data_IF_890124453439
#
_entry.id   IF_890124453439
#
_cell.length_a   1.000
_cell.length_b   1.000
_cell.length_c   1.000
_cell.angle_alpha   90.00
_cell.angle_beta   90.00
_cell.angle_gamma   90.00
#
_symmetry.space_group_name_H-M   'P 1'
#
loop_
_entity.id
_entity.type
_entity.pdbx_description
1 polymer ?
#
# COMPACT_ATOMS: atom_id res chain seq x y z
N UNK A 1 25.67 -14.17 -27.54
CA UNK A 1 25.19 -12.61 -27.31
C UNK A 1 24.04 -13.39 -26.34
N UNK A 2 24.43 -13.65 -25.09
CA UNK A 2 23.30 -13.60 -24.03
C UNK A 2 22.32 -12.44 -23.62
N UNK A 3 21.15 -12.33 -24.38
CA UNK A 3 20.05 -11.54 -23.59
C UNK A 3 20.60 -11.61 -22.27
N UNK A 4 20.46 -10.25 -21.80
CA UNK A 4 20.72 -10.34 -20.26
C UNK A 4 18.81 -10.04 -20.47
N UNK A 5 18.32 -10.89 -19.63
CA UNK A 5 16.63 -10.80 -19.32
C UNK A 5 16.51 -10.28 -18.33
N UNK A 6 16.83 -9.10 -18.66
CA UNK A 6 16.19 -7.49 -17.49
C UNK A 6 15.53 -7.75 -16.86
N UNK A 7 15.82 -8.30 -15.45
CA UNK A 7 15.25 -8.82 -13.98
C UNK A 7 13.54 -7.66 -14.22
N UNK A 8 12.66 -7.97 -14.34
CA UNK A 8 10.82 -7.69 -13.96
C UNK A 8 11.43 -6.70 -12.49
N UNK A 9 10.32 -5.54 -12.78
CA UNK A 9 10.46 -4.85 -11.35
C UNK A 9 8.88 -4.65 -10.71
N UNK A 10 9.03 -4.40 -9.74
CA UNK A 10 7.36 -3.26 -9.27
C UNK A 10 7.97 -1.80 -8.79
N UNK A 11 7.32 -0.75 -9.43
CA UNK A 11 7.50 0.01 -8.96
C UNK A 11 6.39 1.12 -8.28
N UNK A 12 6.46 2.38 -8.18
CA UNK A 12 5.45 2.89 -7.30
C UNK A 12 6.18 4.23 -7.17
N UNK A 13 5.29 5.42 -7.31
CA UNK A 13 5.77 6.79 -6.48
C UNK A 13 4.54 7.29 -5.48
N UNK A 14 5.30 7.59 -4.45
CA UNK A 14 4.60 7.99 -3.59
C UNK A 14 5.67 9.37 -2.16
N UNK A 15 4.64 9.65 -1.35
CA UNK A 15 5.58 11.05 -0.46
C UNK A 15 5.71 9.80 1.00
N UNK A 16 6.67 9.71 1.03
CA UNK A 16 7.34 9.38 2.32
C UNK A 16 6.67 9.81 3.53
N UNK A 17 6.36 9.00 4.57
CA UNK A 17 5.99 8.81 5.75
C UNK A 17 6.90 8.67 6.75
N UNK A 18 7.28 9.24 7.61
CA UNK A 18 8.04 8.78 9.36
C UNK A 18 7.25 8.90 10.56
N UNK A 19 7.47 7.66 10.71
CA UNK A 19 6.13 7.61 12.15
C UNK A 19 6.60 7.62 13.38
N UNK A 20 6.66 8.39 14.26
CA UNK A 20 7.06 8.93 15.61
C UNK A 20 5.91 8.00 16.75
N UNK A 21 6.10 6.59 16.78
CA UNK A 21 4.89 6.47 18.18
C UNK A 21 5.21 6.47 19.31
N UNK A 22 4.49 6.92 20.47
CA UNK A 22 4.75 6.78 21.56
C UNK A 22 3.57 5.53 21.97
N UNK A 23 4.45 4.76 22.73
CA UNK A 23 3.00 3.93 22.92
C UNK A 23 2.98 3.09 24.75
N UNK A 24 2.07 2.65 24.87
CA UNK A 24 2.09 2.28 26.70
C UNK A 24 1.35 3.74 27.69
N UNK A 25 0.76 4.87 26.54
CA UNK A 25 0.41 6.03 27.35
C UNK A 25 -1.10 5.52 27.90
N UNK A 26 -1.19 5.80 29.20
CA UNK A 26 -2.78 5.43 30.20
C UNK A 26 -3.71 6.03 29.52
N UNK A 27 -3.25 7.12 28.77
CA UNK A 27 -4.45 8.49 28.08
C UNK A 27 -3.88 9.38 27.63
N UNK A 28 -4.20 10.39 27.16
CA UNK A 28 -3.83 11.57 26.26
C UNK A 28 -3.21 12.48 27.48
N UNK A 29 -2.69 13.46 27.03
CA UNK A 29 -2.19 14.65 28.01
C UNK A 29 -3.32 16.15 28.03
N UNK A 30 -3.46 16.06 29.01
CA UNK A 30 -4.06 17.65 29.25
C UNK A 30 -3.11 18.88 28.31
N UNK A 31 -3.87 19.60 27.85
CA UNK A 31 -3.16 21.18 27.85
C UNK A 31 -2.30 21.82 28.80
N UNK A 32 -1.60 21.78 28.65
CA UNK A 32 0.02 21.95 29.68
C UNK A 32 0.41 21.04 30.81
N UNK A 33 0.12 19.52 29.84
CA UNK A 33 1.16 18.57 30.94
C UNK A 33 1.89 17.94 30.26
N UNK A 34 2.38 17.26 30.92
CA UNK A 34 3.54 16.30 30.05
C UNK A 34 3.50 14.52 30.93
N UNK A 35 3.44 14.12 29.73
CA UNK A 35 3.61 12.33 30.41
C UNK A 35 4.90 11.54 29.89
N UNK A 36 4.97 10.50 30.20
CA UNK A 36 5.95 9.66 29.99
C UNK A 36 5.14 8.50 29.04
N UNK A 37 5.92 8.01 28.32
CA UNK A 37 5.18 6.74 27.45
C UNK A 37 6.88 5.90 27.49
N UNK A 38 5.73 4.33 27.68
CA UNK A 38 6.67 3.44 28.82
C UNK A 38 7.10 2.71 26.90
N UNK A 39 7.03 3.11 26.01
CA UNK A 39 7.52 2.95 24.87
C UNK A 39 7.76 4.11 23.40
N UNK A 40 8.86 3.61 22.62
CA UNK A 40 9.03 5.08 21.39
C UNK A 40 9.62 4.00 20.58
N UNK A 41 9.10 4.55 19.34
CA UNK A 41 9.58 4.01 17.87
C UNK A 41 9.81 4.71 16.94
N UNK A 42 10.63 4.66 16.09
CA UNK A 42 10.90 5.12 14.92
C UNK A 42 11.01 4.23 13.91
N UNK A 43 10.11 4.91 12.62
CA UNK A 43 9.40 4.11 11.71
C UNK A 43 9.01 4.44 10.57
N UNK A 44 9.19 3.59 9.62
CA UNK A 44 8.55 4.19 7.94
C UNK A 44 6.77 3.93 8.36
N UNK A 45 6.04 5.23 7.94
CA UNK A 45 4.54 4.61 8.46
C UNK A 45 4.30 4.01 6.57
N UNK A 46 2.90 4.19 6.46
CA UNK A 46 2.26 3.43 4.76
C UNK A 46 2.31 4.24 3.58
N UNK A 47 1.65 3.86 3.16
CA UNK A 47 1.10 4.28 1.40
C UNK A 47 1.89 3.52 0.55
N UNK A 48 2.42 4.06 -0.54
CA UNK A 48 3.58 3.73 -1.38
C UNK A 48 4.75 2.99 -1.20
N UNK A 49 5.29 3.49 0.00
CA UNK A 49 6.58 3.33 0.26
C UNK A 49 6.40 2.40 1.02
N UNK A 50 5.48 2.64 2.23
CA UNK A 50 4.69 0.73 2.88
C UNK A 50 4.79 -0.38 2.02
N UNK A 51 3.78 -0.21 1.32
CA UNK A 51 3.85 -1.13 0.27
C UNK A 51 5.27 -2.41 -0.62
N UNK A 52 6.37 -0.89 -1.22
CA UNK A 52 7.59 -0.92 -1.42
C UNK A 52 8.37 -1.83 -0.89
N UNK A 53 8.43 -0.89 0.64
CA UNK A 53 9.11 -2.04 1.58
C UNK A 53 8.63 -3.70 1.88
N UNK A 54 7.23 -3.82 2.13
CA UNK A 54 6.99 -5.04 1.82
C UNK A 54 6.87 -5.96 1.04
N UNK A 55 7.11 -5.74 -0.35
CA UNK A 55 7.51 -6.28 -2.08
C UNK A 55 8.93 -6.14 -1.76
N UNK A 56 9.84 -5.77 -1.07
CA UNK A 56 11.40 -5.57 -1.02
C UNK A 56 11.83 -7.07 -0.07
N UNK A 57 10.97 -7.04 0.91
CA UNK A 57 11.04 -8.02 2.30
C UNK A 57 10.66 -9.39 1.31
N UNK A 58 9.46 -9.68 0.12
CA UNK A 58 9.90 -10.95 -0.50
C UNK A 58 10.27 -10.95 -1.24
N UNK A 59 11.68 -10.24 -1.44
CA UNK A 59 12.39 -10.85 -2.51
C UNK A 59 12.12 -10.34 -4.11
N UNK A 60 11.13 -9.11 -4.10
CA UNK A 60 10.69 -8.49 -5.29
C UNK A 60 11.93 -7.49 -5.89
N UNK A 61 12.37 -6.90 -7.17
CA UNK A 61 13.09 -5.78 -7.39
C UNK A 61 12.14 -4.67 -7.29
N UNK A 62 12.33 -4.03 -6.56
CA UNK A 62 11.39 -2.79 -6.27
C UNK A 62 12.11 -1.50 -6.40
N UNK A 63 11.51 -0.56 -7.35
CA UNK A 63 11.94 1.02 -7.06
C UNK A 63 10.81 1.77 -6.54
N UNK A 64 10.62 2.72 -6.05
CA UNK A 64 9.97 3.90 -5.82
C UNK A 64 10.86 5.37 -5.88
N UNK A 65 9.74 6.31 -6.63
CA UNK A 65 10.11 7.68 -6.57
C UNK A 65 9.53 8.77 -5.16
N UNK A 66 9.76 9.20 -4.38
CA UNK A 66 9.43 9.64 -3.64
C UNK A 66 10.41 11.25 -3.42
N UNK A 67 10.36 12.13 -2.49
CA UNK A 67 10.75 13.35 -2.27
C UNK A 67 11.39 13.29 -0.53
N UNK A 68 12.71 13.17 -0.72
CA UNK A 68 13.45 13.41 0.49
C UNK A 68 14.34 14.61 0.20
N UNK A 69 14.67 15.16 1.53
CA UNK A 69 15.68 16.35 1.57
C UNK A 69 16.84 15.84 2.36
N UNK A 70 17.00 16.80 2.60
CA UNK A 70 18.91 17.00 3.42
C UNK A 70 18.46 16.87 4.80
N UNK A 71 18.38 16.08 5.35
CA UNK A 71 17.65 15.97 7.13
C UNK A 71 17.71 14.68 8.06
N UNK A 72 17.12 14.73 8.97
CA UNK A 72 17.65 13.76 9.90
C UNK A 72 16.30 12.07 9.40
N UNK A 73 15.21 12.77 9.19
CA UNK A 73 14.06 11.82 8.90
C UNK A 73 14.31 11.23 7.48
N UNK A 74 14.65 12.29 5.97
CA UNK A 74 15.37 12.02 4.77
C UNK A 74 16.51 10.79 4.97
N UNK A 75 17.50 10.98 5.90
CA UNK A 75 18.51 10.00 6.04
C UNK A 75 17.37 9.23 6.62
N UNK A 76 17.01 8.69 7.35
CA UNK A 76 16.43 7.48 8.44
C UNK A 76 15.75 6.70 7.28
N UNK A 77 14.96 7.29 6.28
CA UNK A 77 13.78 7.07 5.22
C UNK A 77 14.46 5.97 4.70
N UNK A 78 15.45 6.77 3.57
CA UNK A 78 16.96 6.26 3.17
C UNK A 78 17.72 5.12 3.23
N UNK A 79 18.23 5.00 4.60
CA UNK A 79 18.37 3.79 5.21
C UNK A 79 17.36 2.45 4.93
N UNK A 80 15.65 3.00 5.65
CA UNK A 80 15.20 1.78 5.84
C UNK A 80 14.52 1.47 4.01
N UNK A 81 14.54 2.13 2.75
CA UNK A 81 14.72 1.68 2.37
C UNK A 81 15.54 0.83 1.48
N UNK A 82 17.16 1.40 1.44
CA UNK A 82 18.29 0.35 1.52
C UNK A 82 18.26 -0.92 1.95
N UNK A 83 18.15 -1.07 3.51
CA UNK A 83 18.16 -1.84 4.44
C UNK A 83 16.85 -3.00 3.39
N UNK A 84 16.06 -2.89 3.17
CA UNK A 84 14.94 -3.27 2.63
C UNK A 84 14.68 -3.72 1.32
N UNK A 85 15.97 -3.52 0.49
CA UNK A 85 16.41 -3.02 -1.49
C UNK A 85 15.68 -2.91 -2.40
N UNK A 86 14.94 -1.64 -1.83
CA UNK A 86 14.07 -0.54 -2.50
C UNK A 86 15.05 0.33 -3.03
N UNK A 87 15.34 0.61 -4.25
CA UNK A 87 15.92 1.55 -5.17
C UNK A 87 14.79 2.55 -5.34
N UNK A 88 15.62 4.03 -4.98
CA UNK A 88 14.86 5.04 -4.79
C UNK A 88 15.57 6.36 -6.03
N UNK A 89 14.13 6.59 -6.81
CA UNK A 89 14.41 7.83 -7.35
C UNK A 89 14.27 9.29 -6.62
N UNK A 90 14.73 9.82 -5.95
CA UNK A 90 14.78 11.56 -5.19
C UNK A 90 13.71 12.49 -6.42
N UNK A 91 12.68 12.85 -6.02
CA UNK A 91 12.19 13.92 -6.94
C UNK A 91 12.20 15.43 -6.29
N UNK A 92 12.92 15.21 -5.45
CA UNK A 92 12.54 16.65 -4.85
C UNK A 92 14.25 17.20 -4.47
N UNK A 93 14.44 18.44 -4.88
CA UNK A 93 15.44 19.11 -5.31
C UNK A 93 15.92 20.35 -4.30
N UNK A 94 15.05 20.63 -3.19
CA UNK A 94 14.90 21.30 -1.95
C UNK A 94 15.82 20.94 -0.99
N UNK A 95 15.77 21.86 -0.10
CA UNK A 95 16.65 21.57 0.91
C UNK A 95 15.59 21.34 2.52
N UNK A 96 14.27 21.75 1.96
CA UNK A 96 13.57 22.05 3.22
C UNK A 96 12.98 20.28 2.89
N UNK A 97 12.47 19.76 5.07
CA UNK A 97 11.93 18.36 5.09
C UNK A 97 10.75 18.28 4.13
N UNK A 98 10.47 17.50 2.74
CA UNK A 98 9.46 17.06 2.33
C UNK A 98 8.57 16.31 2.39
N UNK A 99 8.92 15.47 3.44
CA UNK A 99 8.47 14.23 4.13
C UNK A 99 7.40 14.30 4.62
N UNK A 100 6.17 13.65 5.18
CA UNK A 100 5.56 13.58 6.20
C UNK A 100 5.67 13.25 7.31
N UNK A 101 5.89 13.92 8.96
CA UNK A 101 5.98 13.35 9.73
C UNK A 101 4.88 13.19 10.64
N UNK A 102 4.37 11.71 10.89
CA UNK A 102 3.42 11.54 12.00
C UNK A 102 3.83 11.27 13.67
N UNK A 103 3.16 12.21 14.43
CA UNK A 103 3.15 11.48 15.78
C UNK A 103 2.02 10.92 16.34
N UNK A 104 2.22 9.09 16.68
CA UNK A 104 1.33 8.66 17.72
C UNK A 104 1.21 8.66 18.88
N UNK A 105 0.37 8.68 19.25
CA UNK A 105 0.01 8.44 20.95
C UNK A 105 -0.99 7.94 21.28
N UNK A 106 -0.43 6.26 21.50
CA UNK A 106 -1.23 4.99 21.84
C UNK A 106 -1.60 4.66 23.13
N UNK A 107 -2.88 4.85 23.45
CA UNK A 107 -3.36 4.05 24.74
C UNK A 107 -4.61 3.72 24.58
N UNK A 108 -4.36 2.75 25.97
CA UNK A 108 -4.92 1.30 25.65
C UNK A 108 -6.81 1.25 25.28
N UNK A 109 -7.49 2.45 25.03
CA UNK A 109 -8.23 3.21 24.26
C UNK A 109 -8.74 2.95 22.48
N UNK A 110 -7.72 3.97 22.30
CA UNK A 110 -7.25 4.34 20.95
C UNK A 110 -5.91 4.79 20.63
N UNK A 111 -5.88 5.37 19.47
CA UNK A 111 -4.90 6.26 19.37
C UNK A 111 -4.99 7.26 18.57
N UNK A 112 -4.25 8.38 18.73
CA UNK A 112 -4.40 9.56 18.03
C UNK A 112 -3.03 10.18 17.37
N UNK A 113 -3.52 11.02 16.04
CA UNK A 113 -1.81 11.16 15.80
C UNK A 113 -1.80 13.23 15.37
N UNK A 114 -0.63 13.39 14.87
CA UNK A 114 -0.69 14.99 14.37
C UNK A 114 0.42 14.37 13.13
N UNK A 115 0.36 15.06 12.04
CA UNK A 115 0.77 14.68 11.21
C UNK A 115 1.33 16.47 10.35
N UNK A 116 2.92 16.23 10.32
CA UNK A 116 3.48 17.66 9.31
C UNK A 116 3.47 16.72 8.04
N UNK A 117 2.64 17.26 7.24
CA UNK A 117 2.88 16.94 5.44
C UNK A 117 2.71 18.41 4.78
N UNK A 118 4.21 18.68 4.43
CA UNK A 118 4.18 19.79 3.10
C UNK A 118 3.65 19.26 1.89
N UNK A 119 3.02 20.50 1.12
CA UNK A 119 3.07 20.04 -0.20
C UNK A 119 4.32 19.99 -1.01
N UNK A 120 4.36 19.23 -1.91
CA UNK A 120 5.47 18.94 -2.96
C UNK A 120 5.07 19.54 -4.35
N UNK A 121 5.91 19.71 -5.10
CA UNK A 121 5.60 20.14 -6.31
C UNK A 121 5.55 18.58 -7.34
N UNK A 122 4.23 19.18 -7.72
CA UNK A 122 4.72 18.02 -9.08
C UNK A 122 4.18 19.06 -10.48
N UNK A 123 5.17 18.28 -11.26
CA UNK A 123 5.77 19.34 -12.81
C UNK A 123 6.21 18.15 -13.66
N UNK A 124 6.60 18.64 -14.72
CA UNK A 124 6.73 18.13 -15.79
C UNK A 124 7.78 17.24 -15.54
N UNK A 125 8.86 18.01 -14.81
CA UNK A 125 10.50 17.34 -14.44
C UNK A 125 10.14 16.03 -13.19
N UNK A 126 9.00 15.92 -12.40
CA UNK A 126 9.13 15.28 -11.55
C UNK A 126 8.00 14.09 -12.27
N UNK A 127 7.70 14.22 -13.25
CA UNK A 127 6.34 13.40 -14.12
C UNK A 127 7.72 12.76 -15.17
N UNK A 128 8.71 13.39 -15.45
CA UNK A 128 9.59 12.81 -16.49
C UNK A 128 10.26 11.59 -15.81
N UNK A 129 10.71 12.30 -14.66
CA UNK A 129 11.48 11.30 -13.34
C UNK A 129 10.70 9.90 -13.19
N UNK A 130 9.47 10.16 -13.02
CA UNK A 130 8.56 9.01 -13.13
C UNK A 130 8.53 8.03 -13.48
N UNK A 131 8.47 8.83 -15.05
CA UNK A 131 8.09 7.87 -15.98
C UNK A 131 9.68 7.12 -16.55
N UNK A 132 10.60 7.70 -16.26
CA UNK A 132 12.04 6.88 -16.78
C UNK A 132 12.07 5.81 -15.47
N UNK A 133 11.59 6.10 -13.95
CA UNK A 133 12.14 5.37 -12.96
C UNK A 133 10.91 3.64 -13.41
N UNK A 134 9.84 3.89 -13.74
CA UNK A 134 9.09 2.85 -13.79
C UNK A 134 8.62 2.65 -15.05
N UNK A 135 9.63 2.98 -16.35
CA UNK A 135 9.45 2.45 -18.16
C UNK A 135 10.32 0.95 -17.43
N UNK A 136 9.44 -0.03 -18.18
CA UNK A 136 9.80 -1.85 -17.96
C UNK A 136 9.52 -2.03 -16.63
N UNK A 137 8.52 -1.60 -15.73
CA UNK A 137 8.16 -1.99 -14.68
C UNK A 137 7.13 -3.56 -15.30
N UNK A 138 6.83 -4.54 -14.70
CA UNK A 138 6.00 -5.36 -14.74
C UNK A 138 4.69 -4.39 -14.09
N UNK A 139 4.60 -4.11 -12.88
CA UNK A 139 3.53 -3.76 -12.42
C UNK A 139 4.00 -2.10 -11.82
N UNK A 140 2.77 -0.90 -11.70
CA UNK A 140 3.01 -0.19 -11.10
C UNK A 140 1.85 0.33 -10.09
N UNK A 141 2.24 0.73 -8.79
CA UNK A 141 1.32 0.90 -8.22
C UNK A 141 0.89 2.38 -8.13
N UNK A 142 -0.10 2.88 -8.71
CA UNK A 142 -0.81 3.67 -9.08
C UNK A 142 -1.10 4.51 -7.65
N UNK A 143 -1.14 5.97 -8.12
CA UNK A 143 -1.83 7.25 -7.28
C UNK A 143 -2.52 8.15 -7.90
N UNK A 144 -3.44 8.73 -6.92
CA UNK A 144 -3.87 9.98 -7.69
C UNK A 144 -2.49 11.00 -8.32
N UNK A 145 -2.72 11.79 -9.17
CA UNK A 145 -1.58 12.46 -10.21
C UNK A 145 -0.92 11.63 -11.21
N UNK A 146 -0.03 12.83 -11.77
CA UNK A 146 0.45 11.68 -12.95
C UNK A 146 -0.23 11.27 -14.06
N UNK A 147 -1.42 11.40 -14.38
CA UNK A 147 -2.51 10.30 -15.14
C UNK A 147 -1.42 10.26 -16.52
N UNK A 148 -1.05 11.15 -17.04
CA UNK A 148 -0.46 10.54 -18.96
C UNK A 148 0.51 9.97 -18.45
N UNK A 149 1.27 9.80 -17.08
CA UNK A 149 2.77 8.75 -17.28
C UNK A 149 2.13 7.68 -17.07
N UNK A 150 1.01 7.32 -16.52
CA UNK A 150 0.28 6.20 -16.36
C UNK A 150 -0.20 5.41 -17.50
N UNK A 151 -1.00 6.58 -17.70
CA UNK A 151 -1.26 6.08 -19.44
C UNK A 151 -0.53 5.75 -20.41
N UNK A 152 0.42 6.26 -20.52
CA UNK A 152 1.63 5.91 -21.02
C UNK A 152 2.62 4.66 -20.93
N UNK A 153 2.85 4.40 -19.35
CA UNK A 153 3.18 2.74 -19.05
C UNK A 153 2.23 1.71 -19.04
N UNK A 154 1.07 2.07 -19.22
CA UNK A 154 -0.03 0.92 -19.70
C UNK A 154 -0.40 0.86 -20.92
N UNK A 155 -0.13 1.84 -22.23
CA UNK A 155 0.38 1.44 -23.53
C UNK A 155 1.22 0.69 -23.72
N UNK A 156 2.14 0.74 -23.24
CA UNK A 156 4.06 0.34 -22.75
C UNK A 156 3.85 -1.08 -22.30
N UNK A 157 2.28 -1.21 -22.31
CA UNK A 157 2.35 -2.77 -21.34
C UNK A 157 2.95 -3.14 -20.05
N UNK A 158 2.73 -1.87 -19.28
CA UNK A 158 2.60 -2.32 -17.37
C UNK A 158 1.33 -2.53 -17.17
N UNK A 159 1.21 -3.64 -16.53
CA UNK A 159 0.13 -3.67 -15.48
C UNK A 159 -0.14 -2.51 -14.30
N UNK A 160 -1.01 -1.72 -14.04
CA UNK A 160 -1.69 -0.63 -13.58
C UNK A 160 -2.49 -1.50 -12.50
N UNK A 161 -1.88 -1.01 -11.00
CA UNK A 161 -2.54 -1.38 -9.95
C UNK A 161 -2.93 0.13 -8.93
N UNK A 162 -4.00 -0.36 -8.54
CA UNK A 162 -4.58 1.37 -8.13
C UNK A 162 -4.88 1.29 -6.43
N UNK A 163 -4.47 1.58 -5.47
CA UNK A 163 -4.86 2.01 -3.67
C UNK A 163 -5.28 3.79 -4.04
N UNK A 164 -6.57 3.97 -3.63
CA UNK A 164 -6.39 5.27 -3.46
C UNK A 164 -6.59 5.93 -2.24
N UNK A 165 -6.66 5.12 -0.95
CA UNK A 165 -6.94 5.55 0.02
C UNK A 165 -7.93 6.25 0.14
N UNK A 166 -8.73 6.64 1.47
CA UNK A 166 -9.62 7.59 1.78
C UNK A 166 -9.75 8.90 2.25
N UNK A 167 -10.81 9.22 1.33
CA UNK A 167 -10.59 10.82 1.26
C UNK A 167 -12.15 11.57 1.41
N UNK A 168 -12.75 12.13 1.94
CA UNK A 168 -13.96 12.93 2.17
C UNK A 168 -14.70 13.23 0.93
N UNK A 169 -14.31 13.65 -0.09
CA UNK A 169 -14.35 14.32 -1.32
C UNK A 169 -14.65 12.67 -2.20
N UNK A 170 -13.64 11.80 -2.30
CA UNK A 170 -13.75 10.67 -3.38
C UNK A 170 -14.87 10.21 -3.50
N UNK A 171 -14.94 10.30 -4.71
CA UNK A 171 -16.20 9.92 -5.80
C UNK A 171 -15.72 9.12 -7.52
N UNK A 172 -16.99 8.81 -7.89
CA UNK A 172 -16.85 8.33 -9.23
C UNK A 172 -16.39 8.76 -10.48
N UNK A 173 -16.68 10.18 -9.85
CA UNK A 173 -16.62 11.63 -11.13
C UNK A 173 -15.38 11.79 -11.01
N UNK A 174 -14.39 11.72 -9.47
CA UNK A 174 -13.53 12.14 -9.63
C UNK A 174 -11.91 10.75 -10.11
N UNK A 175 -12.53 9.49 -9.53
CA UNK A 175 -11.60 9.13 -9.87
C UNK A 175 -11.64 7.42 -11.29
N UNK A 176 -13.15 7.82 -11.57
CA UNK A 176 -13.50 6.76 -12.94
C UNK A 176 -12.42 7.21 -13.67
N UNK A 177 -12.10 7.90 -14.74
CA UNK A 177 -11.12 7.53 -15.60
C UNK A 177 -9.69 7.21 -15.04
N UNK A 178 -8.96 6.92 -13.94
CA UNK A 178 -8.43 6.44 -13.51
C UNK A 178 -8.36 5.00 -12.85
N UNK A 179 -10.00 4.89 -12.31
CA UNK A 179 -10.19 3.59 -12.33
C UNK A 179 -9.98 2.61 -13.53
N UNK A 180 -10.91 2.96 -14.44
CA UNK A 180 -10.97 2.57 -15.77
C UNK A 180 -9.23 2.45 -16.50
N UNK A 181 -8.65 2.95 -16.51
CA UNK A 181 -7.25 3.23 -16.70
C UNK A 181 -6.65 1.81 -16.42
N UNK A 182 -6.59 1.70 -14.86
CA UNK A 182 -6.04 0.32 -14.03
C UNK A 182 -6.58 -0.63 -14.38
N UNK A 183 -5.72 -2.29 -14.31
CA UNK A 183 -5.73 -3.06 -14.32
C UNK A 183 -6.38 -3.98 -12.93
N UNK A 184 -6.11 -3.20 -12.24
CA UNK A 184 -6.89 -3.88 -10.57
C UNK A 184 -6.99 -2.35 -9.86
N UNK A 185 -8.46 -2.35 -9.16
CA UNK A 185 -8.51 -1.40 -7.50
C UNK A 185 -9.02 -2.15 -6.78
N UNK A 186 -7.88 -1.88 -5.81
CA UNK A 186 -7.97 -2.51 -4.16
C UNK A 186 -8.20 -1.40 -3.10
N UNK A 187 -9.74 -0.97 -3.37
CA UNK A 187 -10.19 0.13 -2.06
C UNK A 187 -10.75 -1.19 -1.08
N UNK A 188 -10.64 -0.37 0.08
CA UNK A 188 -11.39 -1.26 1.74
C UNK A 188 -12.84 -0.91 1.31
N UNK A 189 -13.49 -1.74 1.87
CA UNK A 189 -15.16 -1.30 2.07
C UNK A 189 -15.45 0.00 2.13
N UNK A 190 -14.99 1.15 2.64
CA UNK A 190 -15.21 2.23 3.41
C UNK A 190 -15.33 3.22 1.94
N UNK A 191 -14.04 2.83 1.06
CA UNK A 191 -13.85 3.60 -0.18
C UNK A 191 -14.22 3.61 -1.17
N UNK A 192 -15.13 2.15 -1.41
CA UNK A 192 -15.14 1.71 -2.33
C UNK A 192 -16.70 1.53 -1.87
N UNK A 193 -17.53 1.49 -1.02
CA UNK A 193 -18.82 2.51 -0.72
C UNK A 193 -18.97 4.03 -1.12
N UNK A 194 -17.69 4.11 -0.73
CA UNK A 194 -18.11 6.00 -0.68
C UNK A 194 -17.52 6.38 -1.97
N UNK A 195 -16.81 5.72 -2.61
CA UNK A 195 -16.61 6.25 -4.00
C UNK A 195 -18.04 5.72 -5.16
N UNK A 196 -18.93 4.63 -5.43
CA UNK A 196 -19.78 4.27 -5.43
C UNK A 196 -21.29 4.84 -5.42
N UNK A 197 -21.00 5.21 -4.04
CA UNK A 197 -22.29 5.82 -3.26
C UNK A 197 -23.41 4.51 -3.18
N UNK A 198 -22.99 3.08 -2.50
CA UNK A 198 -23.48 2.40 -2.54
C UNK A 198 -23.39 2.30 -0.54
N UNK A 199 -24.51 1.37 -0.24
CA UNK A 199 -24.54 0.80 0.90
C UNK A 199 -24.19 0.17 1.52
N UNK A 200 -23.93 -0.86 0.47
CA UNK A 200 -23.35 -2.34 0.72
C UNK A 200 -22.04 -2.60 0.16
N UNK A 201 -20.88 -3.51 0.18
CA UNK A 201 -19.63 -4.02 -0.36
C UNK A 201 -20.53 -4.62 -1.73
N UNK A 202 -21.16 -5.54 -1.69
CA UNK A 202 -22.24 -6.06 -2.76
C UNK A 202 -22.47 -5.71 -3.83
N UNK A 203 -23.50 -4.16 -3.35
CA UNK A 203 -23.48 -3.03 -4.31
C UNK A 203 -22.51 -2.13 -4.88
N UNK A 204 -21.06 -2.12 -4.11
CA UNK A 204 -20.17 -1.06 -4.62
C UNK A 204 -19.45 -2.22 -5.41
N UNK A 205 -18.55 -3.64 -5.17
CA UNK A 205 -18.61 -4.62 -6.48
C UNK A 205 -19.07 -4.84 -7.41
N UNK A 206 -20.84 -4.88 -7.44
CA UNK A 206 -21.67 -4.51 -8.97
C UNK A 206 -21.53 -3.73 -9.69
N UNK A 207 -20.97 -2.13 -8.39
CA UNK A 207 -21.20 -0.98 -9.39
C UNK A 207 -19.68 -0.72 -10.37
N UNK A 208 -18.19 -1.16 -9.36
CA UNK A 208 -17.03 -1.40 -9.57
C UNK A 208 -16.72 -2.37 -11.18
N UNK A 209 -17.39 -3.28 -10.99
CA UNK A 209 -17.80 -4.52 -12.52
C UNK A 209 -17.93 -3.99 -13.43
N UNK A 210 -18.38 -2.41 -13.99
CA UNK A 210 -18.75 -2.17 -15.26
C UNK A 210 -17.19 -1.17 -15.67
N UNK A 211 -16.65 -0.86 -14.74
CA UNK A 211 -15.06 0.10 -15.12
C UNK A 211 -14.35 -1.14 -14.95
N UNK A 212 -13.61 -2.23 -14.12
CA UNK A 212 -12.85 -3.24 -14.11
C UNK A 212 -13.21 -4.57 -14.30
N UNK A 213 -12.57 -5.45 -14.74
CA UNK A 213 -12.57 -6.63 -14.92
C UNK A 213 -13.28 -7.72 -13.70
N UNK A 214 -12.04 -7.47 -13.07
CA UNK A 214 -12.10 -8.65 -12.16
C UNK A 214 -12.06 -7.33 -10.42
N UNK A 215 -13.18 -6.77 -10.21
CA UNK A 215 -13.24 -5.95 -9.41
C UNK A 215 -12.91 -7.16 -8.30
N UNK A 216 -12.99 -6.18 -7.12
CA UNK A 216 -12.65 -6.22 -5.45
C UNK A 216 -12.88 -5.43 -4.18
N UNK A 217 -12.89 -5.97 -3.24
CA UNK A 217 -13.40 -5.11 -1.63
C UNK A 217 -12.79 -5.57 -0.75
N UNK A 218 -11.66 -5.40 -0.37
CA UNK A 218 -11.48 -5.44 1.46
C UNK A 218 -12.36 -4.56 2.38
N UNK A 219 -13.10 -6.02 3.00
CA UNK A 219 -13.50 -6.59 3.99
C UNK A 219 -13.50 -6.40 5.55
N UNK A 220 -12.35 -5.98 5.77
CA UNK A 220 -11.72 -6.18 7.21
C UNK A 220 -11.74 -7.03 7.81
N UNK A 221 -12.19 -7.08 8.94
CA UNK A 221 -12.18 -8.80 9.49
C UNK A 221 -13.00 -9.80 8.58
N UNK A 222 -13.31 -9.32 7.55
CA UNK A 222 -14.50 -10.62 7.00
C UNK A 222 -13.43 -10.94 5.43
N UNK A 223 -12.26 -10.41 5.46
CA UNK A 223 -11.32 -10.78 4.40
C UNK A 223 -11.89 -10.01 3.26
N UNK A 224 -11.76 -10.52 2.02
CA UNK A 224 -11.84 -9.43 0.54
C UNK A 224 -12.68 -10.49 -0.35
N UNK A 225 -13.62 -9.66 -0.20
CA UNK A 225 -14.64 -9.94 -1.70
C UNK A 225 -13.75 -9.77 -2.86
N UNK A 226 -13.73 -10.64 -4.31
CA UNK A 226 -13.78 -10.57 -5.35
C UNK A 226 -14.91 -10.91 -6.50
N UNK A 227 -14.73 -10.62 -7.75
CA UNK A 227 -15.67 -10.97 -8.67
C UNK A 227 -14.68 -10.97 -9.92
N UNK A 228 -15.08 -12.53 -10.53
CA UNK A 228 -14.29 -12.84 -11.52
C UNK A 228 -15.37 -13.52 -12.88
N UNK A 229 -15.60 -13.20 -13.66
CA UNK A 229 -16.48 -13.95 -14.83
C UNK A 229 -17.78 -13.80 -14.43
N UNK A 230 -18.26 -12.50 -13.98
CA UNK A 230 -19.16 -12.23 -13.02
C UNK A 230 -20.21 -13.12 -11.89
N UNK A 231 -19.33 -14.38 -11.31
CA UNK A 231 -19.66 -14.47 -10.25
C UNK A 231 -18.36 -13.88 -8.68
N UNK A 232 -19.74 -13.48 -8.02
CA UNK A 232 -18.85 -13.36 -6.47
C UNK A 232 -17.96 -14.98 -5.76
N UNK A 233 -17.14 -14.33 -5.15
CA UNK A 233 -16.47 -14.82 -4.08
C UNK A 233 -15.81 -13.90 -2.88
N UNK A 234 -15.79 -14.83 -1.60
CA UNK A 234 -14.96 -14.05 -0.63
C UNK A 234 -13.62 -15.10 -0.25
N UNK A 235 -12.52 -14.60 -0.14
CA UNK A 235 -11.65 -15.18 0.55
C UNK A 235 -11.30 -14.66 1.83
N UNK A 236 -11.70 -15.70 2.81
CA UNK A 236 -11.75 -15.40 4.28
C UNK A 236 -10.47 -14.55 4.95
N UNK A 237 -10.51 -14.31 6.25
CA UNK A 237 -9.29 -14.18 6.61
C UNK A 237 -8.47 -15.15 7.23
N UNK A 238 -7.08 -15.01 7.95
CA UNK A 238 -6.56 -15.81 8.32
C UNK A 238 -6.39 -15.56 9.82
N UNK A 239 -7.31 -16.70 10.48
CA UNK A 239 -8.18 -17.24 12.03
C UNK A 239 -6.76 -16.77 13.11
N UNK A 240 -5.55 -16.87 12.79
CA UNK A 240 -4.02 -17.38 13.49
C UNK A 240 -3.92 -16.13 14.05
N UNK A 241 -4.21 -15.11 13.19
CA UNK A 241 -3.69 -13.79 13.45
C UNK A 241 -4.77 -12.71 14.16
N UNK A 242 -3.97 -12.23 15.47
CA UNK A 242 -4.82 -11.78 16.68
C UNK A 242 -4.26 -9.95 16.50
N UNK A 243 -5.84 -9.25 15.29
CA UNK A 243 -5.17 -8.39 15.48
C UNK A 243 -5.26 -7.25 16.60
N UNK A 244 -3.85 -6.37 16.73
CA UNK A 244 -3.31 -5.90 17.44
C UNK A 244 -3.51 -4.00 17.42
N UNK A 245 -2.82 -4.01 15.80
CA UNK A 245 -3.13 -2.80 15.21
C UNK A 245 -3.44 -2.77 13.48
N UNK A 246 -4.15 -2.34 13.16
CA UNK A 246 -4.28 -2.24 11.92
C UNK A 246 -4.14 -1.12 10.94
N UNK A 247 -2.77 -0.26 11.24
CA UNK A 247 -1.86 0.67 10.49
C UNK A 247 -1.03 0.29 9.68
N UNK A 248 -1.01 0.15 8.39
CA UNK A 248 -0.30 -0.28 7.49
C UNK A 248 -0.85 -2.07 6.41
N UNK A 249 -2.19 -2.30 7.19
CA UNK A 249 -2.40 -3.33 6.81
C UNK A 249 -2.88 -3.46 5.19
N UNK A 250 -3.33 -2.12 4.44
CA UNK A 250 -3.91 -2.51 3.16
C UNK A 250 -2.70 -2.46 1.88
N UNK A 251 -1.45 -1.35 2.90
CA UNK A 251 -0.29 -1.49 2.32
C UNK A 251 -0.12 -2.58 2.09
N UNK A 252 0.59 -3.56 3.27
CA UNK A 252 0.54 -4.61 3.16
C UNK A 252 -0.02 -5.93 2.99
N UNK A 253 -2.04 -5.64 2.83
CA UNK A 253 -2.16 -6.31 1.65
C UNK A 253 -1.77 -6.30 0.23
N UNK A 254 -1.71 -4.99 -0.37
CA UNK A 254 -1.32 -4.79 -1.41
C UNK A 254 -0.18 -5.10 -2.25
N UNK A 255 1.15 -5.07 -1.29
CA UNK A 255 2.18 -5.83 -1.64
C UNK A 255 1.53 -7.07 -1.36
N UNK A 256 1.23 -8.02 -1.08
CA UNK A 256 1.19 -9.70 -1.21
C UNK A 256 -0.06 -9.64 -2.36
N UNK A 257 -0.92 -8.94 -2.67
CA UNK A 257 -1.70 -8.94 -4.02
C UNK A 257 -0.84 -8.51 -4.91
N UNK A 258 0.26 -7.69 -5.15
CA UNK A 258 0.94 -7.29 -6.23
C UNK A 258 2.20 -8.63 -6.65
N UNK A 259 2.36 -8.96 -5.26
CA UNK A 259 3.55 -10.40 -5.59
C UNK A 259 3.22 -11.65 -6.05
N UNK A 260 2.03 -11.80 -5.87
CA UNK A 260 0.73 -12.81 -6.67
C UNK A 260 0.56 -12.17 -7.93
N UNK A 261 0.51 -11.20 -7.94
CA UNK A 261 0.37 -10.97 -9.57
C UNK A 261 1.70 -10.61 -10.59
N UNK A 262 2.82 -10.66 -9.93
CA UNK A 262 4.20 -10.59 -10.38
C UNK A 262 4.98 -12.17 -10.77
N UNK A 263 3.87 -12.88 -9.82
CA UNK A 263 5.07 -14.45 -9.95
C UNK A 263 3.54 -14.95 -10.83
N UNK A 264 2.09 -14.54 -11.51
CA UNK A 264 1.44 -15.28 -12.54
C UNK A 264 0.81 -16.07 -11.84
N UNK A 265 0.17 -15.76 -10.50
CA UNK A 265 -0.83 -15.90 -9.79
C UNK A 265 -2.27 -15.74 -10.22
N UNK A 266 -3.01 -16.55 -10.09
CA UNK A 266 -4.50 -16.64 -10.03
C UNK A 266 -5.35 -15.00 -9.34
N UNK A 267 -6.19 -14.87 -9.77
CA UNK A 267 -6.52 -13.32 -8.65
C UNK A 267 -7.02 -13.87 -7.65
N UNK A 268 -7.59 -15.08 -7.40
CA UNK A 268 -8.27 -15.51 -6.14
C UNK A 268 -6.97 -15.72 -4.94
N UNK A 269 -6.11 -16.30 -5.44
CA UNK A 269 -4.78 -16.75 -5.14
C UNK A 269 -3.92 -15.48 -4.95
N UNK A 270 -4.13 -14.22 -5.84
CA UNK A 270 -2.86 -13.03 -5.29
C UNK A 270 -4.16 -12.29 -4.14
N UNK A 271 -5.43 -12.32 -3.97
CA UNK A 271 -6.11 -12.30 -2.64
C UNK A 271 -5.64 -12.81 -1.25
N UNK A 272 -5.76 -14.44 -1.23
CA UNK A 272 -5.06 -14.65 -0.53
C UNK A 272 -3.69 -14.34 0.13
N UNK A 273 -2.93 -14.29 -1.03
CA UNK A 273 -1.38 -13.84 -0.67
C UNK A 273 -1.78 -12.47 0.27
N UNK A 274 -2.33 -11.47 -0.26
CA UNK A 274 -2.74 -10.35 0.62
C UNK A 274 -3.35 -10.60 1.73
N UNK A 275 -4.64 -11.41 2.19
CA UNK A 275 -4.90 -11.91 3.42
C UNK A 275 -4.34 -12.29 4.10
N UNK A 276 -2.94 -12.54 4.09
CA UNK A 276 -1.67 -13.28 4.79
C UNK A 276 -0.74 -12.23 4.97
N UNK A 277 -0.66 -11.32 3.93
CA UNK A 277 0.48 -10.57 4.37
C UNK A 277 -0.23 -9.22 5.19
N UNK A 278 -1.48 -9.16 4.77
CA UNK A 278 -1.99 -7.64 5.72
C UNK A 278 -3.11 -8.66 6.98
N UNK A 279 -2.70 -9.47 7.16
CA UNK A 279 -3.31 -10.07 8.69
C UNK A 279 -2.15 -10.06 9.35
N UNK A 280 -0.87 -10.53 8.84
CA UNK A 280 0.37 -10.98 9.47
C UNK A 280 0.56 -9.32 9.92
N UNK A 281 0.23 -8.77 9.13
CA UNK A 281 1.12 -7.12 9.48
C UNK A 281 -0.22 -6.19 10.75
N UNK A 282 -1.11 -6.91 10.96
CA UNK A 282 -1.85 -6.26 12.08
C UNK A 282 -2.15 -6.95 13.48
N UNK A 283 -0.79 -7.90 13.03
CA UNK A 283 -0.08 -8.59 14.58
C UNK A 283 0.88 -7.74 15.08
N UNK A 284 1.26 -6.69 15.06
CA UNK A 284 2.23 -5.54 15.86
C UNK A 284 1.43 -4.09 15.26
N UNK A 285 2.59 -3.24 16.47
CA UNK A 285 1.91 -1.87 16.59
C UNK A 285 3.01 -1.04 15.18
N UNK A 286 2.05 -0.42 14.71
CA UNK A 286 2.53 0.16 13.52
C UNK A 286 3.44 -0.35 11.83
N UNK A 287 3.24 0.05 10.66
CA UNK A 287 2.96 -0.33 9.56
C UNK A 287 3.48 -1.32 9.03
N UNK A 288 5.37 -1.64 9.35
CA UNK A 288 6.14 -2.16 8.77
C UNK A 288 6.64 -3.26 9.93
N UNK A 289 6.53 -3.34 10.94
CA UNK A 289 6.75 -4.15 12.18
C UNK A 289 6.91 -5.34 12.12
N UNK A 290 5.55 -5.85 11.83
CA UNK A 290 5.27 -7.34 11.61
C UNK A 290 5.15 -7.44 10.12
N UNK A 291 5.51 -8.44 9.51
CA UNK A 291 5.79 -9.07 8.17
C UNK A 291 5.63 -10.67 7.98
N UNK A 292 5.55 -10.68 6.64
CA UNK A 292 6.58 -12.29 6.49
C UNK A 292 7.34 -12.27 5.69
N UNK A 293 8.02 -13.05 5.77
CA UNK A 293 9.30 -13.33 4.40
C UNK A 293 8.56 -13.82 3.11
N UNK A 294 9.42 -14.26 2.27
CA UNK A 294 9.08 -15.11 1.03
C UNK A 294 8.69 -16.64 1.13
N UNK A 295 9.70 -16.92 2.60
CA UNK A 295 9.24 -18.35 2.12
C UNK A 295 8.55 -18.48 3.72
N UNK A 296 7.64 -18.07 4.38
CA UNK A 296 6.91 -17.92 5.26
C UNK A 296 5.65 -17.69 4.67
N UNK A 297 5.66 -16.66 3.66
CA UNK A 297 4.29 -16.65 3.01
C UNK A 297 4.17 -17.43 2.28
N UNK A 298 5.35 -18.22 1.30
CA UNK A 298 4.87 -19.47 0.07
C UNK A 298 4.18 -20.56 0.92
N UNK A 299 5.00 -20.62 2.13
CA UNK A 299 4.35 -21.90 2.76
C UNK A 299 3.07 -21.80 3.55
N UNK A 300 2.92 -20.25 4.09
CA UNK A 300 1.03 -20.13 4.57
C UNK A 300 0.39 -20.52 3.41
N UNK A 301 0.86 -19.62 2.33
CA UNK A 301 -0.12 -19.97 1.13
C UNK A 301 -0.19 -20.84 0.85
N UNK A 302 0.10 -22.15 0.69
CA UNK A 302 -0.06 -23.53 0.59
C UNK A 302 -1.13 -24.13 1.25
N UNK A 303 -0.85 -24.52 2.81
CA UNK A 303 -1.52 -24.42 3.49
C UNK A 303 -2.97 -23.87 3.19
N UNK A 304 -2.99 -22.45 3.75
CA UNK A 304 -4.29 -22.07 3.38
C UNK A 304 -5.34 -22.12 1.88
N UNK A 305 -4.49 -22.04 1.05
CA UNK A 305 -5.07 -22.41 -0.12
C UNK A 305 -5.31 -23.95 -0.69
N UNK A 306 -4.83 -24.66 0.51
CA UNK A 306 -5.45 -25.92 0.18
C UNK A 306 -6.67 -26.48 1.33
N UNK A 307 -6.91 -25.83 1.99
CA UNK A 307 -8.12 -25.05 3.13
C UNK A 307 -9.04 -24.44 2.20
N UNK A 308 -8.69 -23.64 1.99
CA UNK A 308 -10.20 -22.64 1.49
C UNK A 308 -10.49 -22.78 -0.20
N UNK A 309 -9.55 -23.42 -1.03
CA UNK A 309 -9.92 -24.24 -2.64
C UNK A 309 -10.03 -25.01 -2.92
N UNK A 310 -9.69 -25.70 -2.29
CA UNK A 310 -9.20 -27.59 -2.44
C UNK A 310 -10.88 -28.22 -1.70
#
# INVERSE_FOLDING_TARGET
KRDEKRMSFIAGTGKTNVDILYAGLKRLPQLGEELYSDGFKLCLGGGVPGTMVNLGRLNIPVRTATWLGLDMFSDFASNEYRDNSVEITNLYEGGVLPLNITSAMITPEDRTFVTYGPDVEENDVTAEKIYRMSKGAKIVEVQNGYYDVYRKLKDEGTLLVLDTGYTDDMSLSLYRDLIELCDYYVPNQKEAMKITETASPEDAISVLSRYIENPMVKLDKDGCMGMEGGEVFTVPVIDEYVRVDSTGAGDAFLAGFMYGLYNDYRFRDCILLGNLTGGKCVTGVGCLTEYLTEEELLKKFNEYKSEFFE
#
